data_IF_562945278239
#
_entry.id   IF_562945278239
#
_cell.length_a   1.000
_cell.length_b   1.000
_cell.length_c   1.000
_cell.angle_alpha   90.00
_cell.angle_beta   90.00
_cell.angle_gamma   90.00
#
_symmetry.space_group_name_H-M   'P 1'
#
loop_
_entity.id
_entity.type
_entity.pdbx_description
1 polymer ?
#
# COMPACT_ATOMS: atom_id res chain seq x y z
N UNK A 1 -3.21 21.02 -6.27
CA UNK A 1 -2.33 20.15 -5.69
C UNK A 1 -1.41 19.35 -6.59
N UNK A 2 0.36 19.83 -6.79
CA UNK A 2 1.35 19.40 -7.46
C UNK A 2 1.23 17.54 -7.35
N UNK A 3 1.01 16.49 -8.34
CA UNK A 3 1.65 15.03 -8.21
C UNK A 3 2.78 14.73 -7.61
N UNK A 4 3.49 16.00 -8.05
CA UNK A 4 5.29 15.86 -7.13
C UNK A 4 4.63 15.90 -5.69
N UNK A 5 4.39 16.53 -5.46
CA UNK A 5 3.64 17.23 -3.88
C UNK A 5 3.34 16.06 -3.25
N UNK A 6 2.60 15.47 -3.82
CA UNK A 6 1.35 13.81 -3.49
C UNK A 6 2.24 12.95 -2.92
N UNK A 7 3.19 12.46 -4.32
CA UNK A 7 3.87 11.34 -3.96
C UNK A 7 4.81 11.55 -2.64
N UNK A 8 6.03 12.84 -2.81
CA UNK A 8 6.43 13.53 -1.70
C UNK A 8 5.87 13.13 -0.65
N UNK A 9 4.86 13.52 0.09
CA UNK A 9 4.08 13.72 0.77
C UNK A 9 3.55 12.03 1.18
N UNK A 10 3.28 11.15 0.32
CA UNK A 10 2.63 9.87 0.46
C UNK A 10 4.11 8.99 1.00
N UNK A 11 5.31 9.82 0.41
CA UNK A 11 6.61 9.06 0.90
C UNK A 11 6.82 8.93 2.36
N UNK A 12 6.33 10.58 2.83
CA UNK A 12 7.03 11.19 4.35
C UNK A 12 6.19 10.58 5.27
N UNK A 13 4.88 10.37 4.70
CA UNK A 13 4.04 9.65 5.53
C UNK A 13 4.18 8.41 5.90
N UNK A 14 4.50 7.35 4.71
CA UNK A 14 4.90 5.81 5.18
C UNK A 14 6.61 5.95 6.35
N UNK A 15 7.41 7.18 5.64
CA UNK A 15 8.32 6.83 6.85
C UNK A 15 7.85 7.76 8.00
N UNK A 16 7.04 8.30 8.29
CA UNK A 16 6.92 8.86 9.45
C UNK A 16 5.78 7.73 10.21
N UNK A 17 4.97 7.24 9.60
CA UNK A 17 4.44 5.99 9.91
C UNK A 17 5.48 4.53 10.71
N UNK A 18 6.07 4.07 9.80
CA UNK A 18 7.20 3.04 10.29
C UNK A 18 8.21 3.64 11.27
N UNK A 19 8.49 5.18 11.56
CA UNK A 19 9.31 5.24 12.77
C UNK A 19 8.31 5.42 13.82
N UNK A 20 7.04 6.16 13.92
CA UNK A 20 6.39 5.57 14.92
C UNK A 20 5.51 4.51 15.63
N UNK A 21 5.92 3.27 14.87
CA UNK A 21 5.14 2.41 14.72
C UNK A 21 6.59 1.63 15.45
N UNK A 22 7.78 1.84 15.22
CA UNK A 22 9.13 1.14 15.95
C UNK A 22 9.31 1.68 17.36
N UNK A 23 9.19 2.95 17.94
CA UNK A 23 9.12 3.39 19.34
C UNK A 23 9.41 2.42 20.59
N UNK A 24 8.94 1.33 20.92
CA UNK A 24 8.44 0.48 21.50
C UNK A 24 9.70 -0.99 21.19
N UNK A 25 10.66 -1.90 22.60
CA UNK A 25 11.55 -2.17 21.73
C UNK A 25 10.93 -3.53 21.57
N UNK A 26 9.57 -3.91 21.65
CA UNK A 26 8.57 -5.55 21.68
C UNK A 26 8.03 -4.93 20.21
N UNK A 27 7.52 -3.67 20.11
CA UNK A 27 7.51 -3.58 18.14
C UNK A 27 8.57 -3.75 17.23
N UNK A 28 10.04 -3.24 17.85
CA UNK A 28 11.42 -3.21 17.24
C UNK A 28 11.37 -4.97 16.77
N UNK A 29 11.03 -5.70 17.91
CA UNK A 29 12.22 -7.34 18.09
C UNK A 29 10.67 -8.14 17.15
N UNK A 30 9.44 -7.56 17.04
CA UNK A 30 8.50 -7.99 16.31
C UNK A 30 8.14 -7.98 14.59
N UNK A 31 9.08 -6.42 14.72
CA UNK A 31 9.64 -5.80 13.21
C UNK A 31 10.12 -6.88 12.40
N UNK A 32 11.55 -7.03 12.94
CA UNK A 32 12.67 -8.06 12.52
C UNK A 32 12.44 -9.28 12.56
N UNK A 33 11.75 -10.02 13.88
CA UNK A 33 11.17 -11.25 13.49
C UNK A 33 10.39 -11.60 12.38
N UNK A 34 9.18 -10.63 12.11
CA UNK A 34 8.90 -11.56 10.78
C UNK A 34 9.50 -11.04 9.69
N UNK A 35 10.16 -10.41 9.54
CA UNK A 35 11.40 -10.05 8.10
C UNK A 35 12.08 -11.01 8.03
N UNK A 36 12.45 -11.95 9.11
CA UNK A 36 13.83 -13.15 9.23
C UNK A 36 12.52 -14.51 8.50
N UNK A 37 11.25 -14.31 9.46
CA UNK A 37 10.45 -15.76 9.34
C UNK A 37 9.65 -15.85 7.87
N UNK A 38 9.68 -14.49 7.49
CA UNK A 38 8.90 -14.84 6.03
C UNK A 38 9.61 -14.60 4.97
N UNK A 39 10.55 -13.84 4.95
CA UNK A 39 11.87 -13.37 3.80
C UNK A 39 12.98 -13.60 3.58
N UNK A 40 13.91 -14.45 5.00
CA UNK A 40 14.61 -14.61 5.30
C UNK A 40 15.62 -13.84 5.08
N UNK A 41 15.19 -12.29 5.24
CA UNK A 41 16.35 -11.14 5.25
C UNK A 41 15.85 -10.10 6.47
N UNK A 42 16.53 -9.65 7.09
CA UNK A 42 16.22 -8.03 7.91
C UNK A 42 16.48 -6.88 6.79
N UNK A 43 15.68 -5.69 6.53
CA UNK A 43 15.78 -4.59 6.48
C UNK A 43 15.80 -3.38 7.31
N UNK A 44 16.59 -2.39 7.93
CA UNK A 44 16.40 -1.70 8.99
C UNK A 44 15.57 -0.95 8.41
N UNK A 45 15.07 0.39 8.79
CA UNK A 45 14.48 1.45 8.65
C UNK A 45 14.92 2.48 7.79
N UNK A 46 16.18 2.71 7.62
CA UNK A 46 17.00 3.33 6.66
C UNK A 46 17.08 2.56 5.44
N UNK A 47 17.20 1.58 5.21
CA UNK A 47 17.04 1.02 4.20
C UNK A 47 15.92 0.85 3.20
N UNK A 48 14.78 0.90 4.41
CA UNK A 48 13.10 0.87 4.12
C UNK A 48 13.30 2.13 3.13
N UNK A 49 13.74 3.40 3.73
CA UNK A 49 13.21 4.53 3.61
C UNK A 49 14.30 5.05 2.16
N UNK A 50 15.29 4.28 1.96
CA UNK A 50 16.03 4.19 0.19
C UNK A 50 15.26 4.08 -0.52
N UNK A 51 14.68 2.59 0.28
CA UNK A 51 13.93 2.28 -1.04
C UNK A 51 12.30 2.96 -1.31
N UNK A 52 11.95 3.46 -0.29
CA UNK A 52 10.78 4.57 -0.85
C UNK A 52 11.30 5.84 -1.25
N UNK A 53 12.31 6.60 -1.48
CA UNK A 53 12.71 7.86 -1.96
C UNK A 53 13.31 7.31 -3.25
N UNK A 54 13.49 5.83 -3.65
CA UNK A 54 14.06 5.83 -4.83
C UNK A 54 12.68 5.67 -5.81
N UNK A 55 11.11 5.67 -4.90
CA UNK A 55 9.91 5.22 -5.98
C UNK A 55 9.72 6.06 -6.91
N UNK A 56 9.55 5.85 -7.93
CA UNK A 56 9.05 7.33 -8.84
C UNK A 56 7.45 6.80 -9.22
N UNK A 57 7.34 8.23 -10.12
CA UNK A 57 5.84 7.91 -10.33
C UNK A 57 5.71 7.33 -11.37
N UNK A 58 6.14 6.87 -12.17
CA UNK A 58 5.97 5.59 -13.21
C UNK A 58 6.09 4.73 -12.88
N UNK A 59 6.84 3.98 -11.53
CA UNK A 59 6.84 3.08 -10.46
C UNK A 59 5.44 2.90 -10.21
N UNK A 60 4.44 3.66 -9.80
CA UNK A 60 3.43 4.26 -8.83
C UNK A 60 2.41 3.41 -9.94
N UNK A 61 2.38 4.39 -11.02
CA UNK A 61 1.33 3.86 -12.21
C UNK A 61 1.54 2.11 -12.37
N UNK A 62 2.60 1.88 -12.71
CA UNK A 62 3.38 0.42 -13.00
C UNK A 62 2.52 -0.32 -12.29
N UNK A 63 2.55 -0.20 -10.76
CA UNK A 63 1.98 -1.53 -9.51
C UNK A 63 0.98 -0.84 -9.81
N UNK A 64 -0.16 -0.01 -10.00
CA UNK A 64 -1.60 0.91 -9.97
C UNK A 64 -1.92 -0.86 -11.03
N UNK A 65 -1.34 -0.22 -12.29
CA UNK A 65 -1.79 -1.37 -13.36
C UNK A 65 -1.36 -2.87 -12.95
N UNK A 66 -0.47 -3.35 -11.88
CA UNK A 66 -0.53 -4.58 -11.74
C UNK A 66 -1.68 -5.23 -10.88
N UNK A 67 -2.49 -4.61 -10.19
CA UNK A 67 -3.16 -4.31 -8.73
C UNK A 67 -4.66 -4.23 -9.16
N UNK A 68 -5.26 -2.79 -10.08
CA UNK A 68 -6.73 -2.28 -10.02
C UNK A 68 -7.00 -3.48 -11.09
N UNK A 69 -6.59 -4.50 -11.36
CA UNK A 69 -7.24 -5.29 -12.40
C UNK A 69 -8.57 -5.62 -12.53
N UNK A 70 -9.51 -5.80 -13.74
CA UNK A 70 -10.71 -5.95 -13.35
C UNK A 70 -11.33 -7.49 -12.39
N UNK A 71 -10.47 -8.13 -13.25
CA UNK A 71 -10.66 -9.58 -12.49
C UNK A 71 -10.05 -9.99 -11.39
N UNK A 72 -9.02 -9.22 -10.73
CA UNK A 72 -8.90 -9.48 -9.32
C UNK A 72 -9.46 -8.42 -8.11
N UNK A 73 -10.21 -7.75 -8.84
CA UNK A 73 -11.14 -7.08 -7.30
C UNK A 73 -12.43 -8.12 -6.90
N UNK A 74 -12.29 -7.70 -5.32
CA UNK A 74 -13.32 -8.61 -4.83
C UNK A 74 -14.12 -7.44 -3.52
N UNK A 75 -15.30 -7.43 -3.56
CA UNK A 75 -16.25 -6.95 -2.99
C UNK A 75 -16.51 -7.62 -1.79
N UNK A 76 -16.95 -7.49 -0.34
CA UNK A 76 -17.56 -8.12 0.16
C UNK A 76 -18.38 -7.11 0.83
N UNK A 77 -20.10 -7.65 0.73
CA UNK A 77 -20.93 -6.36 1.34
C UNK A 77 -21.90 -6.87 2.64
N UNK A 78 -21.99 -6.42 3.80
CA UNK A 78 -22.57 -6.67 4.99
C UNK A 78 -24.04 -6.07 5.13
N UNK A 79 -24.91 -7.05 5.46
CA UNK A 79 -26.15 -5.80 5.90
C UNK A 79 -27.78 -6.20 4.82
N UNK A 80 -28.59 -5.19 5.00
CA UNK A 80 -29.48 -6.53 3.66
C UNK A 80 -29.47 -5.43 2.45
N UNK A 81 -28.77 -5.94 1.47
CA UNK A 81 -28.39 -5.57 0.20
C UNK A 81 -29.67 -6.10 -0.44
N UNK A 82 -30.72 -5.32 -1.20
CA UNK A 82 -31.13 -6.11 -1.93
C UNK A 82 -30.87 -6.29 -3.38
N UNK A 83 -29.84 -4.78 -3.53
CA UNK A 83 -30.02 -4.80 -5.16
C UNK A 83 -28.46 -4.94 -5.53
N UNK A 84 -27.98 -6.38 -6.00
CA UNK A 84 -26.11 -6.34 -5.45
C UNK A 84 -25.75 -5.42 -7.14
N UNK A 85 -26.20 -5.07 -8.19
CA UNK A 85 -25.80 -4.61 -9.78
C UNK A 85 -25.49 -3.14 -9.64
N UNK A 86 -25.81 -2.32 -8.36
CA UNK A 86 -25.03 -1.08 -8.66
C UNK A 86 -24.08 -1.23 -7.96
N UNK A 87 -23.86 -2.15 -7.29
CA UNK A 87 -21.88 -2.14 -6.35
C UNK A 87 -20.87 -3.11 -7.19
N UNK A 88 -22.00 -3.86 -8.13
CA UNK A 88 -20.99 -4.72 -9.52
C UNK A 88 -20.24 -3.60 -10.22
N UNK A 89 -20.82 -2.45 -10.83
CA UNK A 89 -21.02 -1.40 -11.82
C UNK A 89 -19.59 -0.48 -11.33
N UNK A 90 -19.75 -0.45 -10.43
CA UNK A 90 -18.85 0.73 -8.99
C UNK A 90 -17.50 -0.04 -9.14
N UNK A 91 -17.34 -1.15 -8.72
CA UNK A 91 -16.19 -1.88 -8.78
C UNK A 91 -15.35 -1.87 -9.93
N UNK A 92 -15.85 -2.41 -10.95
CA UNK A 92 -15.46 -2.39 -12.29
C UNK A 92 -15.22 -0.91 -12.56
N UNK A 93 -15.39 0.09 -12.15
CA UNK A 93 -15.28 1.43 -12.93
C UNK A 93 -13.81 1.63 -12.22
N UNK A 94 -13.24 1.59 -11.59
CA UNK A 94 -12.13 1.72 -10.84
C UNK A 94 -11.31 1.02 -11.23
N UNK A 95 -11.13 0.51 -12.16
CA UNK A 95 -10.24 -0.76 -13.01
C UNK A 95 -9.31 0.32 -14.26
N UNK A 96 -10.23 0.80 -14.71
CA UNK A 96 -10.52 1.50 -16.12
C UNK A 96 -9.70 2.89 -16.10
N UNK A 97 -9.11 3.70 -14.82
CA UNK A 97 -8.74 4.53 -14.59
C UNK A 97 -6.93 4.11 -14.39
N UNK A 98 -6.68 2.75 -14.41
CA UNK A 98 -5.59 2.31 -14.42
C UNK A 98 -5.20 1.67 -15.83
#
# INVERSE_FOLDING_TARGET
MNLREELQKAKDYLKGVLTLSLESSDAQASFYAFQELLKGKILTSKEKFRMIDKVTREDVYKTAGDIFQPQKLNLALIGPHRDNKKFKASLTGLANDF
#
